data_IF_981243609752
#
_entry.id   IF_981243609752
#
_cell.length_a   1.000
_cell.length_b   1.000
_cell.length_c   1.000
_cell.angle_alpha   90.00
_cell.angle_beta   90.00
_cell.angle_gamma   90.00
#
_symmetry.space_group_name_H-M   'P 1'
#
loop_
_entity.id
_entity.type
_entity.pdbx_description
1 polymer ?
#
# COMPACT_ATOMS: atom_id res chain seq x y z
N UNK A 1 -21.75 11.56 -11.77
CA UNK A 1 -22.42 13.37 -11.91
C UNK A 1 -23.31 14.01 -11.14
N UNK A 2 -23.66 14.89 -10.79
CA UNK A 2 -24.90 15.21 -9.73
C UNK A 2 -25.22 15.94 -10.73
N UNK A 3 -26.76 16.15 -11.28
CA UNK A 3 -27.05 17.28 -12.46
C UNK A 3 -27.56 18.66 -11.58
N UNK A 4 -26.86 19.67 -12.50
CA UNK A 4 -27.27 21.34 -11.80
C UNK A 4 -25.85 21.41 -11.20
N UNK A 5 -24.59 20.52 -10.66
CA UNK A 5 -23.53 20.68 -10.20
C UNK A 5 -22.66 20.65 -11.21
N UNK A 6 -21.97 21.47 -11.91
CA UNK A 6 -20.72 21.58 -12.70
C UNK A 6 -19.25 20.64 -12.25
N UNK A 7 -19.94 19.68 -11.48
CA UNK A 7 -18.23 18.75 -11.30
C UNK A 7 -18.71 17.45 -11.46
N UNK A 8 -18.01 16.56 -12.50
CA UNK A 8 -17.72 15.27 -12.69
C UNK A 8 -16.66 14.65 -11.45
N UNK A 9 -17.11 13.19 -11.37
CA UNK A 9 -16.40 12.69 -10.21
C UNK A 9 -16.46 11.06 -11.12
N UNK A 10 -15.09 10.77 -10.83
CA UNK A 10 -14.70 9.74 -11.52
C UNK A 10 -14.36 8.48 -10.57
N UNK A 11 -15.57 7.56 -10.46
CA UNK A 11 -15.23 6.31 -9.64
C UNK A 11 -13.54 5.34 -9.95
N UNK A 12 -12.74 5.09 -8.60
CA UNK A 12 -11.92 4.13 -8.50
C UNK A 12 -11.53 3.24 -9.80
N UNK A 13 -10.37 3.36 -10.36
CA UNK A 13 -10.55 2.10 -11.68
C UNK A 13 -10.52 0.69 -10.98
N UNK A 14 -9.96 0.62 -9.58
CA UNK A 14 -10.02 -0.72 -9.25
C UNK A 14 -11.32 -1.50 -8.75
N UNK A 15 -11.98 -0.72 -7.59
CA UNK A 15 -13.01 -1.11 -7.49
C UNK A 15 -14.40 -0.39 -7.70
N UNK A 16 -14.38 0.44 -8.49
CA UNK A 16 -15.68 1.54 -8.74
C UNK A 16 -15.69 2.21 -7.61
N UNK A 17 -15.76 2.40 -6.06
CA UNK A 17 -15.91 3.27 -5.14
C UNK A 17 -15.51 4.86 -5.70
N UNK A 18 -16.66 5.27 -5.03
CA UNK A 18 -16.75 7.01 -5.15
C UNK A 18 -17.53 7.60 -4.16
N UNK A 19 -16.65 8.52 -3.93
CA UNK A 19 -16.96 9.38 -2.80
C UNK A 19 -17.32 11.09 -3.25
N UNK A 20 -18.68 12.01 -2.21
CA UNK A 20 -18.96 12.95 -2.82
C UNK A 20 -19.83 13.60 -1.85
N UNK A 21 -19.38 14.59 -1.51
CA UNK A 21 -19.58 15.64 -0.62
C UNK A 21 -20.80 16.44 -1.09
N UNK A 22 -21.76 16.84 -0.54
CA UNK A 22 -22.85 17.64 -1.40
C UNK A 22 -23.70 18.21 0.04
N UNK A 23 -24.29 19.24 -0.56
CA UNK A 23 -25.39 19.96 0.93
C UNK A 23 -26.45 18.93 1.32
N UNK A 24 -26.65 18.77 2.22
CA UNK A 24 -28.30 18.34 2.61
C UNK A 24 -29.39 19.07 2.36
N UNK A 25 -30.33 18.59 2.46
CA UNK A 25 -31.65 19.17 2.11
C UNK A 25 -32.05 19.24 1.11
N UNK A 26 -31.55 18.83 -0.02
CA UNK A 26 -32.21 19.11 -1.52
C UNK A 26 -32.13 17.50 -2.17
N UNK A 27 -32.97 17.30 -3.28
CA UNK A 27 -33.31 16.52 -3.91
C UNK A 27 -32.34 16.53 -4.97
N UNK A 28 -31.36 15.47 -5.67
CA UNK A 28 -30.49 15.32 -6.06
C UNK A 28 -30.23 14.64 -7.03
N UNK A 29 -30.31 14.70 -8.51
CA UNK A 29 -30.33 13.89 -9.55
C UNK A 29 -29.18 13.29 -10.11
N UNK A 30 -28.47 11.74 -10.02
CA UNK A 30 -27.35 11.59 -9.80
C UNK A 30 -27.36 10.78 -11.23
N UNK A 31 -25.75 10.93 -11.82
CA UNK A 31 -26.29 10.24 -13.16
C UNK A 31 -24.93 9.51 -13.05
N UNK A 32 -24.94 8.11 -13.19
CA UNK A 32 -23.74 7.57 -12.64
C UNK A 32 -23.30 6.65 -15.04
N UNK A 33 -22.51 6.96 -15.70
CA UNK A 33 -21.81 6.53 -16.62
C UNK A 33 -20.74 6.24 -16.80
N UNK A 34 -20.96 5.18 -18.25
CA UNK A 34 -18.84 4.32 -17.94
C UNK A 34 -19.43 3.84 -19.54
N UNK A 35 -18.04 4.08 -20.30
CA UNK A 35 -17.94 4.04 -21.41
C UNK A 35 -18.46 2.35 -21.63
N UNK A 36 -19.14 2.23 -22.81
CA UNK A 36 -19.97 0.59 -23.47
C UNK A 36 -21.04 0.03 -22.35
N UNK A 37 -21.27 1.00 -21.20
CA UNK A 37 -22.40 1.08 -20.42
C UNK A 37 -23.55 2.08 -20.73
N UNK A 38 -24.90 1.40 -20.35
CA UNK A 38 -26.10 2.59 -20.60
C UNK A 38 -26.21 3.18 -19.23
N UNK A 39 -26.08 4.65 -19.08
CA UNK A 39 -25.89 5.45 -18.32
C UNK A 39 -27.05 5.38 -17.36
N UNK A 40 -27.18 5.62 -16.07
CA UNK A 40 -28.28 5.12 -15.13
C UNK A 40 -28.60 6.00 -14.21
N UNK A 41 -29.72 7.17 -14.31
CA UNK A 41 -30.39 8.42 -13.85
C UNK A 41 -30.68 7.75 -12.55
N UNK A 42 -30.80 8.53 -10.99
CA UNK A 42 -31.32 7.63 -9.97
C UNK A 42 -31.65 9.12 -9.31
N UNK A 43 -32.83 9.73 -8.61
CA UNK A 43 -32.91 10.82 -7.71
C UNK A 43 -33.15 10.44 -6.53
N UNK A 44 -32.51 11.55 -5.55
CA UNK A 44 -32.12 10.83 -4.02
C UNK A 44 -32.43 12.05 -3.07
N UNK A 45 -32.87 12.12 -2.02
CA UNK A 45 -33.34 13.38 -1.31
C UNK A 45 -32.30 13.05 -0.31
N UNK A 46 -31.22 13.66 0.08
CA UNK A 46 -30.04 14.00 1.10
C UNK A 46 -30.45 14.48 1.99
N UNK A 47 -30.40 13.21 3.42
CA UNK A 47 -30.35 13.95 4.54
C UNK A 47 -29.43 14.65 5.12
N UNK A 48 -29.18 14.83 6.61
CA UNK A 48 -28.11 15.32 7.12
C UNK A 48 -27.15 14.56 7.37
N UNK A 49 -27.39 13.18 7.30
CA UNK A 49 -26.47 11.62 7.45
C UNK A 49 -25.71 11.53 6.04
N UNK A 50 -24.43 10.60 5.96
CA UNK A 50 -24.38 10.16 4.52
C UNK A 50 -25.35 9.20 4.24
N UNK A 51 -25.41 8.77 2.41
CA UNK A 51 -26.20 7.95 2.12
C UNK A 51 -25.01 7.33 1.40
N UNK A 52 -25.16 5.83 1.05
CA UNK A 52 -24.70 5.13 0.64
C UNK A 52 -25.53 4.96 -0.62
N UNK A 53 -25.24 4.76 -2.05
CA UNK A 53 -25.77 4.67 -3.39
C UNK A 53 -25.03 3.81 -4.77
N UNK A 54 -25.70 2.76 -5.18
CA UNK A 54 -24.83 1.74 -5.95
C UNK A 54 -25.56 1.74 -6.96
N UNK A 55 -24.65 1.92 -7.98
CA UNK A 55 -24.95 1.43 -9.34
C UNK A 55 -24.42 0.34 -10.32
N UNK A 56 -25.64 -0.22 -10.76
CA UNK A 56 -25.50 -1.50 -11.21
C UNK A 56 -25.75 -0.69 -12.95
N UNK A 57 -24.74 -1.12 -14.03
CA UNK A 57 -25.09 -0.61 -15.10
C UNK A 57 -25.35 -1.62 -15.86
N UNK A 58 -26.17 -1.34 -17.37
CA UNK A 58 -26.33 -2.66 -18.24
C UNK A 58 -25.53 -2.17 -19.02
N UNK A 59 -24.62 -3.19 -20.21
CA UNK A 59 -23.97 -2.90 -21.11
C UNK A 59 -24.96 -2.31 -22.38
N UNK A 60 -23.88 -1.66 -22.84
CA UNK A 60 -24.58 -1.01 -24.29
C UNK A 60 -24.61 -2.05 -25.42
N UNK A 61 -25.32 -3.09 -25.85
CA UNK A 61 -25.56 -3.91 -26.58
C UNK A 61 -24.68 -3.70 -28.12
N UNK A 62 -24.23 -2.47 -28.24
CA UNK A 62 -23.66 -2.66 -29.27
C UNK A 62 -22.26 -3.45 -29.64
N UNK A 63 -21.51 -3.82 -28.02
CA UNK A 63 -20.47 -4.43 -27.69
C UNK A 63 -20.80 -6.42 -28.28
N UNK A 64 -21.39 -5.98 -29.38
CA UNK A 64 -21.33 -7.81 -30.16
C UNK A 64 -20.10 -7.84 -31.09
N UNK A 65 -19.84 -6.85 -31.58
CA UNK A 65 -18.11 -7.01 -32.43
C UNK A 65 -17.15 -6.55 -31.72
N UNK A 66 -17.05 -5.93 -30.64
CA UNK A 66 -15.71 -4.83 -30.72
C UNK A 66 -15.23 -5.69 -28.82
N UNK A 67 -13.98 -6.07 -28.96
CA UNK A 67 -13.44 -6.68 -28.02
C UNK A 67 -13.98 -5.48 -26.46
N UNK A 68 -14.44 -7.24 -25.82
CA UNK A 68 -14.60 -6.73 -24.33
C UNK A 68 -13.84 -5.59 -23.89
N UNK A 69 -15.26 -4.05 -23.50
CA UNK A 69 -14.29 -2.97 -22.46
C UNK A 69 -13.58 -3.58 -21.51
N UNK A 70 -11.93 -3.77 -21.85
CA UNK A 70 -11.16 -4.27 -21.03
C UNK A 70 -11.43 -3.05 -19.58
N UNK A 71 -11.86 -3.59 -18.33
CA UNK A 71 -11.97 -2.80 -17.51
C UNK A 71 -10.49 -2.35 -17.59
N UNK A 72 -9.55 -1.38 -17.56
CA UNK A 72 -8.33 -0.85 -17.90
C UNK A 72 -7.97 -0.52 -16.33
N UNK A 73 -8.36 -1.58 -15.34
CA UNK A 73 -7.62 -1.57 -14.62
C UNK A 73 -5.64 -1.58 -15.07
N UNK A 74 -5.43 -0.57 -14.42
CA UNK A 74 -4.06 -0.13 -14.85
C UNK A 74 -3.05 -1.12 -14.33
N UNK A 75 -3.48 -2.29 -14.37
CA UNK A 75 -2.49 -3.48 -13.86
C UNK A 75 -1.81 -3.68 -15.31
N UNK A 76 -1.09 -2.90 -15.74
CA UNK A 76 -0.32 -3.63 -17.01
C UNK A 76 0.67 -4.76 -16.03
N UNK A 77 0.05 -5.71 -16.54
CA UNK A 77 1.29 -7.06 -16.12
C UNK A 77 1.67 -7.11 -17.34
N UNK A 78 2.29 -6.33 -18.00
CA UNK A 78 3.52 -6.32 -18.60
C UNK A 78 4.63 -6.48 -17.65
N UNK A 79 5.22 -7.73 -17.78
CA UNK A 79 6.37 -8.26 -17.05
C UNK A 79 7.61 -7.08 -17.68
N UNK A 80 7.73 -5.91 -17.90
CA UNK A 80 8.94 -5.26 -18.69
C UNK A 80 8.40 -3.83 -18.12
N UNK A 81 9.65 -3.14 -17.25
CA UNK A 81 10.22 -2.00 -16.65
C UNK A 81 9.60 -1.34 -15.65
N UNK A 82 9.90 -1.24 -14.61
CA UNK A 82 10.56 -0.57 -13.24
C UNK A 82 9.62 0.79 -13.11
N UNK A 83 8.20 0.43 -12.92
CA UNK A 83 7.91 1.54 -12.14
C UNK A 83 7.00 1.06 -10.81
N UNK A 84 6.97 1.69 -10.03
CA UNK A 84 6.64 1.05 -8.79
C UNK A 84 6.57 -0.39 -7.77
N UNK A 85 7.31 -0.56 -7.76
CA UNK A 85 7.80 -1.62 -6.63
C UNK A 85 7.48 -1.31 -5.05
N UNK A 86 7.03 -0.69 -4.33
CA UNK A 86 6.79 -0.44 -2.74
C UNK A 86 7.11 -1.65 -2.22
N UNK A 87 6.56 -2.55 -2.95
CA UNK A 87 6.67 -4.07 -2.27
C UNK A 87 8.30 -4.87 -2.04
N UNK A 88 9.19 -4.46 -3.44
CA UNK A 88 9.97 -4.87 -3.62
C UNK A 88 11.28 -4.29 -2.58
N UNK A 89 10.89 -3.19 -2.35
CA UNK A 89 11.39 -1.88 -1.07
C UNK A 89 11.07 -2.48 -0.10
N UNK A 90 10.13 -2.62 0.05
CA UNK A 90 9.79 -3.53 1.55
C UNK A 90 10.77 -4.63 1.76
N UNK A 91 10.60 -5.82 0.89
CA UNK A 91 11.66 -6.94 1.16
C UNK A 91 12.96 -6.51 1.20
N UNK A 92 13.70 -5.50 0.65
CA UNK A 92 14.97 -5.27 0.49
C UNK A 92 15.43 -4.53 2.21
N UNK A 93 14.19 -3.70 2.14
CA UNK A 93 14.39 -3.28 3.45
C UNK A 93 14.63 -4.22 4.40
N UNK A 94 13.76 -4.97 4.35
CA UNK A 94 14.05 -6.15 5.40
C UNK A 94 15.14 -6.95 5.25
N UNK A 95 16.02 -7.09 4.57
CA UNK A 95 17.00 -8.10 4.42
C UNK A 95 18.40 -6.78 4.43
N UNK A 96 18.02 -5.97 4.57
CA UNK A 96 18.90 -4.58 5.25
C UNK A 96 19.15 -5.21 6.57
N UNK A 97 17.50 -4.62 7.14
CA UNK A 97 17.59 -4.66 8.59
C UNK A 97 18.21 -6.44 9.01
N UNK A 98 18.21 -7.11 8.64
CA UNK A 98 18.13 -8.45 9.35
C UNK A 98 19.80 -8.40 9.33
N UNK A 99 20.56 -7.73 8.06
CA UNK A 99 22.03 -8.06 8.01
C UNK A 99 22.77 -7.23 9.22
N UNK A 100 21.86 -5.71 8.93
CA UNK A 100 22.36 -4.95 10.52
C UNK A 100 22.33 -5.30 11.81
N UNK A 101 20.72 -6.22 12.10
CA UNK A 101 21.20 -6.84 13.48
C UNK A 101 21.80 -7.95 13.73
N UNK A 102 22.51 -8.52 12.70
CA UNK A 102 23.52 -9.85 12.54
C UNK A 102 24.56 -9.22 12.70
N UNK A 103 25.20 -8.10 12.24
CA UNK A 103 26.26 -7.63 12.77
C UNK A 103 26.40 -6.63 13.84
N UNK A 104 25.50 -6.24 14.86
CA UNK A 104 25.06 -6.04 15.55
C UNK A 104 25.29 -7.09 16.41
N UNK A 105 24.82 -7.93 16.54
CA UNK A 105 24.52 -8.88 17.23
C UNK A 105 26.53 -9.52 17.51
N UNK A 106 26.61 -10.05 16.50
CA UNK A 106 28.16 -10.36 16.07
C UNK A 106 29.30 -9.48 16.59
N UNK A 107 29.29 -8.08 16.83
CA UNK A 107 30.13 -7.09 17.40
C UNK A 107 29.78 -7.05 18.93
N UNK A 108 28.33 -7.58 19.41
CA UNK A 108 28.12 -7.89 20.84
C UNK A 108 29.01 -8.46 21.44
N UNK A 109 28.54 -9.71 20.63
CA UNK A 109 29.44 -11.26 21.18
C UNK A 109 30.82 -11.20 21.01
N UNK A 110 31.53 -10.26 20.42
CA UNK A 110 33.06 -10.39 20.32
C UNK A 110 33.76 -9.35 21.32
N UNK A 111 32.50 -7.91 21.22
CA UNK A 111 32.91 -7.02 22.71
C UNK A 111 33.03 -8.08 23.63
N UNK A 112 31.37 -8.68 24.15
CA UNK A 112 31.87 -9.28 25.26
C UNK A 112 32.84 -10.74 25.31
N UNK A 113 33.26 -11.28 24.49
CA UNK A 113 34.57 -12.13 24.53
C UNK A 113 35.55 -11.76 25.01
N UNK A 114 35.78 -10.01 23.82
CA UNK A 114 36.92 -9.32 24.12
C UNK A 114 37.49 -8.75 25.72
N UNK A 115 35.99 -8.57 26.01
CA UNK A 115 35.65 -7.83 27.46
C UNK A 115 36.14 -9.06 28.44
N UNK A 116 35.76 -10.16 28.37
CA UNK A 116 36.26 -11.13 29.31
C UNK A 116 37.17 -11.85 29.18
N UNK A 117 37.96 -11.92 28.20
CA UNK A 117 39.20 -12.33 27.81
C UNK A 117 40.14 -11.03 28.45
N UNK A 118 40.03 -10.41 28.35
CA UNK A 118 40.63 -9.06 28.60
C UNK A 118 40.63 -9.00 30.43
N UNK A 119 39.75 -9.48 30.88
CA UNK A 119 39.34 -9.74 32.10
C UNK A 119 40.11 -10.73 33.00
N UNK A 120 40.18 -11.87 31.89
CA UNK A 120 40.85 -12.94 32.33
C UNK A 120 42.59 -13.10 31.97
N UNK A 121 43.02 -12.26 31.43
CA UNK A 121 44.24 -11.83 30.97
C UNK A 121 44.72 -10.81 32.39
N UNK A 122 44.04 -9.55 32.97
CA UNK A 122 44.31 -9.08 33.99
C UNK A 122 45.01 -10.19 35.03
N UNK A 123 44.01 -11.20 35.27
CA UNK A 123 43.78 -12.26 36.71
C UNK A 123 44.82 -12.64 36.73
N UNK A 124 45.97 -13.41 35.79
CA UNK A 124 47.45 -13.70 35.56
C UNK A 124 48.04 -13.23 36.83
N UNK A 125 48.42 -13.45 38.33
CA UNK A 125 49.34 -12.85 39.16
C UNK A 125 50.83 -12.79 38.63
N UNK A 126 51.87 -11.87 38.98
CA UNK A 126 52.81 -12.26 38.27
C UNK A 126 53.75 -13.45 38.87
N UNK A 127 54.65 -14.27 38.09
CA UNK A 127 55.24 -15.63 38.48
C UNK A 127 56.38 -15.02 39.45
N UNK A 128 55.83 -15.87 41.13
CA UNK A 128 56.98 -15.95 41.92
C UNK A 128 58.40 -16.14 41.64
N UNK A 129 59.06 -15.57 41.82
CA UNK A 129 60.66 -16.10 42.00
C UNK A 129 60.82 -16.64 42.90
N UNK A 130 61.11 -18.20 42.36
CA UNK A 130 62.10 -18.89 43.59
C UNK A 130 63.31 -18.48 43.52
N UNK A 131 63.96 -18.17 44.83
CA UNK A 131 64.92 -17.77 45.16
C UNK A 131 65.73 -19.82 46.01
N UNK A 132 66.84 -19.37 44.83
CA UNK A 132 67.13 -20.72 44.95
C UNK A 132 68.51 -20.74 46.31
N UNK A 133 68.70 -21.62 46.51
CA UNK A 133 69.45 -21.62 48.21
C UNK A 133 70.70 -22.28 47.48
#
# INVERSE_FOLDING_TARGET
>A
MVKGIDSKINASGTFGDYHRIIAPGQSYEVVASMEGFKPKRTRVMLGREAMNLDFILDPDGALKGTKPLRNDCGCSCNDDGASNKPFLLREAYLWLYLLALFSLLALYLLFRRRMASRLAAHRHPPPKRTVAV
#
